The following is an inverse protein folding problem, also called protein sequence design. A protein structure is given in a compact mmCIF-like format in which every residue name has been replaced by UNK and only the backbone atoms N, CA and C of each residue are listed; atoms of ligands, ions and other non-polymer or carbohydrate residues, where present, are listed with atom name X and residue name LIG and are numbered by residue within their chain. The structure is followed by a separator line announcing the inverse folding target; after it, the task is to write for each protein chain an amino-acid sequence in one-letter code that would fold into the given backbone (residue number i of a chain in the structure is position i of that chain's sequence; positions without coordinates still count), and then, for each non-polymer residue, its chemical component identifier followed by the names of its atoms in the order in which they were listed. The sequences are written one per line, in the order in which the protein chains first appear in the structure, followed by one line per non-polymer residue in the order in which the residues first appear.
data_IF_391036810135
#
_entry.id   IF_391036810135
#
_cell.length_a   1.000
_cell.length_b   1.000
_cell.length_c   1.000
_cell.angle_alpha   90.00
_cell.angle_beta   90.00
_cell.angle_gamma   90.00
#
_symmetry.space_group_name_H-M   'P 1'
#
loop_
_entity.id
_entity.type
_entity.pdbx_description
1 polymer ?
#
# COMPACT_ATOMS: atom_id res chain seq x y z
N UNK A 1 -30.39 69.53 -11.07
CA UNK A 1 -29.53 68.34 -11.08
C UNK A 1 -29.84 67.34 -10.61
N UNK A 2 -29.90 66.24 -11.49
CA UNK A 2 -30.73 64.97 -11.55
C UNK A 2 -29.29 64.13 -11.09
N UNK A 3 -29.46 63.44 -9.70
CA UNK A 3 -28.63 62.55 -8.89
C UNK A 3 -28.78 61.05 -9.42
N UNK A 4 -28.42 60.85 -10.57
CA UNK A 4 -28.43 58.98 -10.78
C UNK A 4 -27.94 58.38 -9.30
N UNK A 5 -29.17 57.45 -9.03
CA UNK A 5 -28.95 56.32 -8.09
C UNK A 5 -28.18 54.79 -9.10
N UNK A 6 -26.91 54.78 -8.68
CA UNK A 6 -26.85 53.58 -9.16
C UNK A 6 -27.03 52.01 -7.82
N UNK A 7 -27.31 51.37 -8.36
CA UNK A 7 -27.88 50.34 -7.50
C UNK A 7 -27.01 49.01 -7.66
N UNK A 8 -25.98 48.57 -6.99
CA UNK A 8 -25.30 47.75 -7.56
C UNK A 8 -25.67 46.15 -6.44
N UNK A 9 -26.15 45.64 -7.58
CA UNK A 9 -26.99 44.00 -7.56
C UNK A 9 -25.92 42.99 -7.05
N UNK A 10 -25.30 43.15 -5.32
CA UNK A 10 -24.43 41.69 -4.91
C UNK A 10 -25.34 40.85 -5.74
N UNK A 11 -24.46 39.73 -6.63
CA UNK A 11 -25.28 38.24 -6.69
C UNK A 11 -24.39 37.61 -5.50
N UNK A 12 -25.08 37.31 -4.85
CA UNK A 12 -24.85 35.89 -3.80
C UNK A 12 -24.73 34.95 -5.08
N UNK A 13 -23.44 34.42 -5.37
CA UNK A 13 -23.27 32.88 -5.79
C UNK A 13 -23.63 31.87 -4.00
N UNK A 14 -25.20 31.79 -4.36
CA UNK A 14 -24.86 30.48 -3.25
C UNK A 14 -24.12 29.38 -3.93
N UNK A 15 -23.43 29.07 -2.88
CA UNK A 15 -22.30 27.63 -3.30
C UNK A 15 -23.43 26.86 -2.78
N UNK A 16 -24.33 26.04 -3.58
CA UNK A 16 -24.55 24.59 -3.11
C UNK A 16 -23.54 23.60 -2.67
N UNK A 17 -23.48 23.32 -1.25
CA UNK A 17 -22.91 22.21 -0.95
C UNK A 17 -23.52 21.11 -1.68
N UNK A 18 -22.47 20.48 -1.94
CA UNK A 18 -22.39 19.09 -3.04
C UNK A 18 -23.25 17.62 -2.27
N UNK A 19 -24.51 17.40 -2.56
CA UNK A 19 -24.87 16.03 -1.82
C UNK A 19 -23.88 15.19 -1.59
N UNK A 20 -24.57 14.23 -0.46
CA UNK A 20 -23.53 12.69 -0.75
C UNK A 20 -23.75 12.10 -1.60
N UNK A 21 -22.77 11.44 -1.65
CA UNK A 21 -22.60 9.96 -3.00
C UNK A 21 -23.60 8.99 -2.82
N UNK A 22 -24.52 8.80 -3.96
CA UNK A 22 -25.17 7.35 -3.58
C UNK A 22 -24.57 6.60 -3.02
N UNK A 23 -24.92 5.43 -2.56
CA UNK A 23 -24.28 3.84 -2.27
C UNK A 23 -24.47 3.29 -3.87
N UNK A 24 -23.27 3.35 -4.58
CA UNK A 24 -23.81 2.51 -6.08
C UNK A 24 -23.14 0.93 -5.96
N UNK A 25 -23.75 0.09 -6.46
CA UNK A 25 -23.20 -1.55 -6.72
C UNK A 25 -23.52 -1.76 -8.05
N UNK A 26 -22.77 -2.60 -8.62
CA UNK A 26 -22.23 -3.41 -9.84
C UNK A 26 -21.61 -2.02 -10.70
N UNK A 27 -21.22 -3.23 -12.11
CA UNK A 27 -20.23 -2.09 -13.34
C UNK A 27 -21.29 -0.38 -13.90
N UNK A 28 -22.09 -0.09 -13.22
CA UNK A 28 -23.10 0.57 -14.07
C UNK A 28 -22.98 1.90 -13.05
N UNK A 29 -21.66 1.88 -12.78
CA UNK A 29 -21.57 3.03 -11.80
C UNK A 29 -20.94 4.80 -12.63
N UNK A 30 -20.70 3.79 -14.23
CA UNK A 30 -19.69 5.10 -15.11
C UNK A 30 -18.29 4.77 -14.80
N UNK A 31 -17.42 5.23 -15.73
CA UNK A 31 -15.93 5.71 -15.57
C UNK A 31 -15.65 4.81 -16.81
N UNK A 32 -14.04 5.46 -16.21
CA UNK A 32 -13.29 4.53 -17.29
C UNK A 32 -12.91 2.63 -17.03
N UNK A 33 -13.40 2.38 -15.98
CA UNK A 33 -13.19 1.13 -15.76
C UNK A 33 -14.02 0.58 -14.49
N UNK A 34 -14.64 -0.97 -15.22
CA UNK A 34 -15.60 -1.20 -14.77
C UNK A 34 -15.56 -1.47 -12.91
N UNK A 35 -16.24 -1.27 -11.93
CA UNK A 35 -16.13 -1.28 -10.75
C UNK A 35 -14.77 -0.33 -9.21
N UNK A 36 -14.05 0.56 -10.36
CA UNK A 36 -13.22 1.12 -9.66
C UNK A 36 -12.91 2.86 -10.55
N UNK A 37 -12.57 3.23 -9.59
CA UNK A 37 -12.97 4.94 -9.91
C UNK A 37 -11.67 5.29 -9.11
N UNK A 38 -11.27 6.56 -9.92
CA UNK A 38 -10.69 7.76 -8.77
C UNK A 38 -11.75 8.51 -8.27
N UNK A 39 -10.95 9.58 -7.16
CA UNK A 39 -12.53 9.82 -6.32
C UNK A 39 -13.19 10.82 -6.86
N UNK A 40 -12.05 11.99 -8.08
CA UNK A 40 -13.07 13.08 -8.57
C UNK A 40 -13.64 12.56 -9.96
N UNK A 41 -13.29 11.09 -10.71
CA UNK A 41 -14.20 10.90 -11.36
C UNK A 41 -15.57 10.45 -11.07
N UNK A 42 -15.66 9.68 -9.62
CA UNK A 42 -16.55 9.16 -9.39
C UNK A 42 -17.68 10.56 -8.69
N UNK A 43 -17.32 11.14 -8.40
CA UNK A 43 -18.23 12.22 -7.48
C UNK A 43 -18.73 13.27 -8.71
N UNK A 44 -17.67 13.53 -9.77
CA UNK A 44 -18.02 14.32 -11.12
C UNK A 44 -18.68 13.24 -11.48
N UNK A 45 -19.30 12.06 -12.30
CA UNK A 45 -19.93 11.07 -12.65
C UNK A 45 -21.10 11.29 -11.92
N UNK A 46 -21.37 11.19 -10.75
CA UNK A 46 -22.69 11.42 -9.91
C UNK A 46 -22.70 12.01 -9.04
N UNK A 47 -22.61 13.19 -9.72
CA UNK A 47 -22.61 15.07 -8.86
C UNK A 47 -22.61 15.24 -7.92
N UNK A 48 -22.02 14.63 -6.62
CA UNK A 48 -21.73 14.75 -5.78
C UNK A 48 -20.58 14.94 -4.54
N UNK A 49 -20.13 14.90 -3.20
CA UNK A 49 -19.11 14.94 -2.58
C UNK A 49 -19.10 13.61 -2.02
N UNK A 50 -18.06 12.79 -1.66
CA UNK A 50 -18.13 11.47 -0.81
C UNK A 50 -17.79 11.71 0.68
N UNK A 51 -18.82 11.78 1.32
CA UNK A 51 -18.00 11.58 3.21
C UNK A 51 -17.71 9.96 3.33
N UNK A 52 -16.28 10.39 3.90
CA UNK A 52 -15.51 8.70 4.75
C UNK A 52 -15.98 8.85 5.77
N UNK A 53 -15.94 7.38 5.94
CA UNK A 53 -17.08 6.30 7.32
C UNK A 53 -15.93 5.75 7.30
N UNK A 54 -15.55 5.37 8.61
CA UNK A 54 -14.12 4.27 9.28
C UNK A 54 -15.14 3.27 10.00
N UNK A 55 -14.33 2.02 9.98
CA UNK A 55 -14.39 1.11 11.19
C UNK A 55 -14.60 1.02 12.37
N UNK A 56 -15.72 0.74 12.93
CA UNK A 56 -16.08 1.67 13.92
C UNK A 56 -15.46 1.09 15.42
N UNK A 57 -14.41 -0.43 14.81
CA UNK A 57 -13.44 -0.82 15.72
C UNK A 57 -12.21 -0.60 15.27
N UNK A 58 -11.51 0.10 14.39
CA UNK A 58 -10.06 0.47 13.75
C UNK A 58 -8.99 0.85 14.92
N UNK A 59 -9.64 1.69 15.89
CA UNK A 59 -8.86 1.96 17.28
C UNK A 59 -8.74 0.67 17.81
N UNK A 60 -9.46 -0.20 18.30
CA UNK A 60 -9.17 -1.38 19.20
C UNK A 60 -8.40 -2.68 18.23
N UNK A 61 -8.30 -2.61 16.87
CA UNK A 61 -7.32 -3.36 16.15
C UNK A 61 -6.23 -2.64 15.78
N UNK A 62 -6.38 -0.95 16.31
CA UNK A 62 -5.05 -0.31 15.73
C UNK A 62 -4.17 -0.40 16.94
N UNK A 63 -4.49 -0.39 18.58
CA UNK A 63 -3.60 -1.24 19.58
C UNK A 63 -3.12 -2.21 19.80
N UNK A 64 -3.30 -3.14 18.63
CA UNK A 64 -2.67 -4.41 18.64
C UNK A 64 -1.78 -4.40 17.51
N UNK A 65 -1.63 -3.67 16.98
CA UNK A 65 -0.52 -3.16 16.38
C UNK A 65 0.91 -3.23 16.94
N UNK A 66 1.86 -3.79 17.37
CA UNK A 66 2.62 -3.31 18.19
C UNK A 66 3.54 -2.10 17.91
N UNK A 67 3.53 -1.30 18.15
CA UNK A 67 4.59 0.20 18.21
C UNK A 67 3.87 1.21 17.50
N UNK A 68 2.11 0.86 16.53
CA UNK A 68 1.75 1.79 16.21
C UNK A 68 1.11 2.82 17.28
N UNK A 69 1.04 4.22 16.84
CA UNK A 69 0.90 5.40 17.39
C UNK A 69 -0.86 5.14 17.65
N UNK A 70 -1.40 6.32 18.58
CA UNK A 70 -2.85 6.52 18.23
C UNK A 70 -3.20 7.08 16.52
N UNK A 71 -4.88 6.76 16.55
CA UNK A 71 -5.29 7.11 15.00
C UNK A 71 -5.35 8.41 14.78
N UNK A 72 -4.79 9.28 14.15
CA UNK A 72 -5.54 10.52 13.09
C UNK A 72 -6.67 10.51 13.05
N UNK A 73 -7.53 11.79 12.68
CA UNK A 73 -8.81 11.39 12.28
C UNK A 73 -8.67 10.55 10.67
N UNK A 74 -9.63 10.02 10.11
CA UNK A 74 -9.75 9.22 8.76
C UNK A 74 -9.53 10.00 7.64
N UNK A 75 -9.83 11.82 7.60
CA UNK A 75 -9.52 12.43 6.53
C UNK A 75 -7.54 12.44 6.32
N UNK A 76 -7.19 12.20 7.75
CA UNK A 76 -5.40 12.62 7.91
C UNK A 76 -4.97 11.00 7.19
N UNK A 77 -5.76 9.76 7.31
CA UNK A 77 -5.21 8.58 7.03
C UNK A 77 -5.46 8.57 5.16
N UNK A 78 -6.50 8.95 4.76
CA UNK A 78 -6.42 8.48 3.41
C UNK A 78 -5.79 9.03 2.55
N UNK A 79 -5.44 8.90 1.67
CA UNK A 79 -4.74 9.84 0.32
C UNK A 79 -5.88 10.85 -0.19
N UNK A 80 -5.92 11.85 -0.63
CA UNK A 80 -6.39 12.77 -1.32
C UNK A 80 -7.49 12.21 -2.41
N UNK A 81 -6.86 11.45 -2.84
CA UNK A 81 -7.72 10.50 -4.45
C UNK A 81 -7.29 9.56 -4.02
N UNK A 82 -8.47 8.86 -2.84
CA UNK A 82 -8.17 7.53 -2.73
C UNK A 82 -9.06 6.75 -4.13
N UNK A 83 -9.03 5.49 -4.03
CA UNK A 83 -9.63 4.41 -5.06
C UNK A 83 -10.87 4.52 -4.61
N UNK A 84 -11.87 4.11 -5.16
CA UNK A 84 -12.87 4.14 -4.92
C UNK A 84 -13.40 2.46 -5.52
N UNK A 85 -13.85 1.88 -4.84
CA UNK A 85 -14.52 0.60 -5.31
C UNK A 85 -15.84 0.44 -5.48
N UNK A 86 -16.42 0.12 -6.48
CA UNK A 86 -18.18 -0.10 -6.49
C UNK A 86 -18.41 -1.58 -6.06
N UNK A 87 -18.72 -2.04 -4.81
CA UNK A 87 -18.95 -3.77 -4.82
C UNK A 87 -19.91 -4.64 -5.87
N UNK A 88 -20.08 -5.33 -5.99
CA UNK A 88 -20.71 -5.72 -6.87
C UNK A 88 -22.12 -6.13 -6.72
N UNK A 89 -22.56 -6.29 -5.31
CA UNK A 89 -24.32 -6.88 -5.21
C UNK A 89 -24.35 -5.78 -4.16
N UNK A 90 -23.90 -5.27 -3.21
CA UNK A 90 -24.49 -4.52 -2.09
C UNK A 90 -23.22 -4.10 -0.69
N UNK A 91 -23.18 -2.95 -0.12
CA UNK A 91 -22.25 -2.56 0.35
C UNK A 91 -21.75 -3.93 1.67
N UNK A 92 -20.85 -3.73 1.91
CA UNK A 92 -20.26 -3.98 2.84
C UNK A 92 -21.11 -3.96 4.50
N UNK A 93 -20.52 -4.84 5.17
CA UNK A 93 -20.34 -4.14 7.28
C UNK A 93 -18.99 -4.86 7.48
N UNK A 94 -19.01 -3.95 8.55
CA UNK A 94 -17.86 -3.81 9.16
C UNK A 94 -17.94 -5.06 10.35
N UNK A 95 -16.57 -5.79 10.37
CA UNK A 95 -16.47 -7.00 11.35
C UNK A 95 -16.29 -8.30 10.99
N UNK A 96 -16.28 -9.27 11.88
CA UNK A 96 -15.95 -10.69 11.11
C UNK A 96 -14.41 -10.90 11.18
N UNK A 97 -14.07 -12.52 11.10
CA UNK A 97 -12.99 -12.77 10.77
C UNK A 97 -13.28 -13.91 9.71
N UNK A 98 -11.81 -13.52 8.73
CA UNK A 98 -12.26 -14.48 7.74
C UNK A 98 -10.89 -15.47 8.54
N UNK A 99 -10.94 -17.01 8.69
CA UNK A 99 -10.41 -17.99 9.01
C UNK A 99 -10.34 -18.60 7.50
N UNK A 100 -8.56 -19.21 7.41
CA UNK A 100 -8.27 -19.46 6.29
C UNK A 100 -7.01 -20.81 6.77
N UNK A 101 -6.62 -21.41 5.78
CA UNK A 101 -5.94 -22.58 6.21
C UNK A 101 -4.54 -22.40 5.42
N UNK A 102 -3.40 -22.49 5.74
CA UNK A 102 -2.67 -22.39 4.51
C UNK A 102 -1.38 -23.27 5.48
N UNK A 103 -0.69 -23.79 4.33
CA UNK A 103 0.51 -24.76 4.10
C UNK A 103 1.80 -24.23 4.05
N UNK A 104 2.48 -22.70 4.13
CA UNK A 104 3.19 -22.06 4.46
C UNK A 104 3.58 -21.19 5.53
N UNK A 105 4.57 -22.21 5.94
CA UNK A 105 4.74 -21.98 7.36
C UNK A 105 5.57 -20.48 7.68
N UNK A 106 6.74 -20.92 6.60
CA UNK A 106 7.99 -19.97 6.72
C UNK A 106 8.20 -19.19 5.26
N UNK A 107 7.95 -19.85 4.14
CA UNK A 107 8.49 -19.21 2.87
C UNK A 107 7.99 -17.96 2.33
N UNK A 108 7.01 -17.53 2.70
CA UNK A 108 6.32 -16.46 2.96
C UNK A 108 5.11 -16.59 1.33
N UNK A 109 5.14 -17.69 1.16
CA UNK A 109 3.61 -17.97 -0.05
C UNK A 109 2.48 -18.25 1.08
N UNK A 110 1.16 -17.44 0.89
CA UNK A 110 0.12 -17.95 2.04
C UNK A 110 -0.99 -17.79 0.73
N UNK A 111 -1.66 -19.01 1.02
CA UNK A 111 -3.15 -19.09 0.70
C UNK A 111 -3.94 -17.99 0.70
N UNK A 112 -3.76 -17.01 1.78
CA UNK A 112 -4.65 -16.07 1.57
C UNK A 112 -3.80 -14.39 0.90
N UNK A 113 -3.16 -15.07 0.19
CA UNK A 113 -2.67 -13.59 -0.13
C UNK A 113 -3.27 -12.98 -1.62
N UNK A 114 -4.24 -13.47 -1.93
CA UNK A 114 -5.16 -12.67 -2.78
C UNK A 114 -6.13 -11.49 -2.32
N UNK A 115 -6.53 -11.92 -1.13
CA UNK A 115 -7.12 -10.98 0.11
C UNK A 115 -6.74 -9.66 0.61
N UNK A 116 -5.22 -9.66 0.33
CA UNK A 116 -4.55 -8.65 1.19
C UNK A 116 -3.24 -7.93 0.37
N UNK A 117 -2.78 -8.41 -1.11
CA UNK A 117 -1.71 -8.27 -1.61
C UNK A 117 -2.24 -7.04 -2.27
N UNK A 118 -1.15 -5.97 -2.46
CA UNK A 118 -1.83 -4.77 -3.28
C UNK A 118 -0.18 -4.67 -4.07
N UNK A 119 -0.45 -4.36 -5.71
CA UNK A 119 0.16 -3.97 -6.55
C UNK A 119 0.65 -2.44 -7.00
N UNK A 120 1.19 -2.06 -7.52
CA UNK A 120 1.22 -0.55 -8.45
C UNK A 120 0.26 -0.45 -9.30
N UNK A 121 0.12 -1.46 -9.74
CA UNK A 121 -1.60 -1.76 -10.78
C UNK A 121 -1.82 -3.14 -10.64
N UNK A 122 -2.67 -3.10 -11.34
CA UNK A 122 -3.68 -4.32 -10.96
C UNK A 122 -4.23 -5.03 -12.55
N UNK A 123 -4.66 -6.39 -12.28
CA UNK A 123 -5.20 -6.20 -13.90
C UNK A 123 -6.75 -6.69 -13.00
N UNK A 124 -7.71 -5.88 -14.12
CA UNK A 124 -9.27 -5.71 -13.93
C UNK A 124 -10.17 -7.34 -14.19
N UNK A 125 -11.01 -7.20 -13.65
CA UNK A 125 -11.90 -8.48 -13.84
C UNK A 125 -11.83 -9.21 -15.40
N UNK A 126 -11.45 -8.97 -15.86
CA UNK A 126 -11.66 -9.66 -17.81
C UNK A 126 -10.15 -9.87 -17.69
N UNK A 127 -8.91 -9.94 -17.00
CA UNK A 127 -8.02 -10.19 -16.53
C UNK A 127 -6.56 -9.53 -17.97
N UNK A 128 -7.43 -8.89 -18.54
CA UNK A 128 -6.72 -8.18 -19.75
C UNK A 128 -6.68 -6.83 -19.63
N UNK A 129 -7.15 -6.37 -19.23
CA UNK A 129 -6.90 -4.56 -18.72
C UNK A 129 -6.47 -4.53 -17.19
N UNK A 130 -4.86 -3.85 -17.60
CA UNK A 130 -4.21 -2.76 -16.50
C UNK A 130 -4.87 -1.89 -15.61
N UNK A 131 -5.42 -1.87 -14.55
CA UNK A 131 -6.02 -0.42 -13.86
C UNK A 131 -5.37 0.14 -12.90
N UNK A 132 -5.26 1.32 -12.71
CA UNK A 132 -5.27 1.48 -11.01
C UNK A 132 -5.15 0.78 -9.90
N UNK A 133 -4.15 1.07 -8.75
CA UNK A 133 -4.21 0.24 -7.64
C UNK A 133 -2.70 1.45 -6.86
N UNK A 134 -2.34 1.24 -6.03
CA UNK A 134 -0.75 2.09 -5.20
C UNK A 134 -0.67 3.25 -6.34
N UNK A 135 -0.59 3.30 -7.43
CA UNK A 135 -0.08 4.07 -8.54
C UNK A 135 -1.80 4.52 -9.31
N UNK A 136 -2.16 6.00 -9.10
CA UNK A 136 -3.17 6.65 -9.58
C UNK A 136 -3.26 6.66 -10.92
N UNK A 137 -1.88 6.76 -11.85
CA UNK A 137 -1.60 6.39 -13.51
C UNK A 137 -0.61 6.18 -13.62
N UNK A 138 -0.30 5.82 -14.90
CA UNK A 138 0.85 5.90 -15.61
C UNK A 138 1.11 6.09 -17.23
N UNK A 139 2.41 6.61 -17.72
CA UNK A 139 2.46 7.05 -18.58
C UNK A 139 4.05 6.09 -19.30
N UNK A 140 3.91 5.54 -20.91
CA UNK A 140 4.83 5.37 -21.53
C UNK A 140 5.47 6.29 -22.31
N UNK A 141 6.66 6.49 -22.57
CA UNK A 141 7.42 7.32 -23.43
C UNK A 141 7.25 6.24 -25.27
N UNK A 142 7.27 6.68 -25.83
CA UNK A 142 7.04 6.26 -27.55
C UNK A 142 7.47 4.92 -28.22
N UNK A 143 9.08 4.36 -27.44
CA UNK A 143 9.96 3.55 -27.67
C UNK A 143 9.71 2.72 -26.59
N UNK A 144 8.80 2.44 -25.37
CA UNK A 144 8.74 1.89 -24.34
C UNK A 144 10.26 1.84 -23.77
N UNK A 145 11.18 2.18 -23.93
CA UNK A 145 12.14 2.22 -23.05
C UNK A 145 11.91 3.27 -21.44
N UNK A 146 10.98 3.95 -21.25
CA UNK A 146 10.50 4.58 -19.94
C UNK A 146 9.07 4.69 -19.56
N UNK A 147 8.85 4.40 -18.35
CA UNK A 147 7.76 4.13 -17.53
C UNK A 147 7.60 5.37 -16.30
N UNK A 148 7.03 5.92 -16.55
CA UNK A 148 6.31 7.10 -15.05
C UNK A 148 5.14 6.72 -14.77
N UNK A 149 5.32 6.76 -13.03
CA UNK A 149 4.27 6.46 -12.67
C UNK A 149 3.87 7.82 -11.89
N UNK A 150 2.41 8.10 -11.62
CA UNK A 150 1.82 8.93 -10.54
C UNK A 150 0.94 8.35 -9.41
N UNK A 151 1.85 8.38 -8.41
CA UNK A 151 1.29 7.43 -7.38
C UNK A 151 -0.06 9.03 -6.43
N UNK A 152 -0.60 8.60 -5.73
CA UNK A 152 -1.24 8.95 -4.80
C UNK A 152 -1.27 9.93 -3.68
N UNK A 153 -1.16 11.46 -3.63
CA UNK A 153 -0.72 12.31 -2.73
C UNK A 153 -1.66 12.16 -1.17
N UNK A 154 -0.52 12.02 -0.43
CA UNK A 154 -0.97 11.45 1.05
C UNK A 154 -1.40 10.34 1.39
N UNK A 155 -0.89 9.37 0.54
CA UNK A 155 -1.06 7.86 0.70
C UNK A 155 -0.44 7.98 1.91
N UNK A 156 -0.30 7.14 2.85
CA UNK A 156 0.48 6.16 4.03
C UNK A 156 0.58 4.98 4.16
N UNK A 157 2.07 4.79 4.93
CA UNK A 157 2.28 3.31 5.17
C UNK A 157 1.38 3.30 6.34
N UNK A 158 1.50 2.07 7.05
CA UNK A 158 0.05 1.20 8.19
C UNK A 158 0.72 1.92 9.33
N UNK A 159 2.27 1.92 9.49
CA UNK A 159 2.47 2.75 10.89
C UNK A 159 2.13 4.41 10.87
N UNK A 160 1.70 5.14 9.31
CA UNK A 160 1.83 6.57 9.73
C UNK A 160 2.13 7.40 8.70
N UNK A 161 3.77 6.87 8.58
CA UNK A 161 4.35 7.46 7.73
C UNK A 161 4.08 7.92 6.18
N UNK A 162 4.08 8.92 5.40
CA UNK A 162 4.24 8.83 3.83
C UNK A 162 4.73 8.47 3.13
N UNK A 163 4.06 7.44 2.04
CA UNK A 163 4.37 6.69 1.42
C UNK A 163 4.54 7.72 -0.22
N UNK A 164 5.50 7.26 -0.34
CA UNK A 164 6.08 8.34 -1.92
C UNK A 164 6.88 7.42 -2.84
N UNK A 165 7.14 8.05 -3.95
CA UNK A 165 8.27 7.75 -5.41
C UNK A 165 9.54 7.12 -4.32
N UNK A 166 10.14 7.40 -3.49
CA UNK A 166 11.22 7.91 -2.40
C UNK A 166 11.43 6.48 -2.22
N UNK A 167 10.17 5.26 -1.83
CA UNK A 167 10.04 4.12 -1.00
C UNK A 167 10.03 3.05 -2.28
N UNK A 168 9.57 3.10 -3.70
CA UNK A 168 9.99 2.85 -5.10
C UNK A 168 11.97 2.85 -5.41
N UNK A 169 12.03 3.82 -5.57
CA UNK A 169 13.72 4.02 -5.59
C UNK A 169 14.29 3.45 -4.66
N UNK A 170 13.75 3.26 -3.40
CA UNK A 170 15.00 2.53 -2.38
C UNK A 170 14.67 1.18 -2.85
N UNK A 171 13.25 0.47 -2.70
CA UNK A 171 13.20 -0.79 -2.88
C UNK A 171 13.88 -1.18 -4.06
N UNK A 172 14.02 -0.83 -5.41
CA UNK A 172 14.70 -1.20 -6.28
C UNK A 172 15.84 -0.54 -5.92
N UNK A 173 17.06 0.34 -5.93
CA UNK A 173 18.18 0.81 -5.76
C UNK A 173 18.99 0.22 -4.72
N UNK A 174 18.59 0.42 -3.38
CA UNK A 174 18.53 0.03 -1.91
C UNK A 174 18.73 -1.58 -1.56
N UNK A 175 17.68 -2.26 -2.16
CA UNK A 175 17.54 -3.80 -1.48
C UNK A 175 17.87 -4.46 -2.98
N UNK A 176 16.70 -4.37 -3.98
CA UNK A 176 17.04 -5.75 -5.40
C UNK A 176 18.08 -5.57 -5.69
N UNK A 177 18.56 -4.46 -5.82
CA UNK A 177 20.37 -4.43 -6.46
C UNK A 177 21.67 -4.34 -5.31
N UNK A 178 20.97 -4.64 -3.99
CA UNK A 178 22.35 -4.71 -2.97
C UNK A 178 22.20 -6.05 -3.11
N UNK A 179 23.58 -6.75 -3.52
CA UNK A 179 24.35 -8.34 -3.33
C UNK A 179 24.32 -8.88 -1.77
N UNK A 180 24.02 -7.68 -0.46
CA UNK A 180 23.89 -7.86 0.29
C UNK A 180 22.84 -8.79 1.00
N UNK A 181 21.74 -8.30 0.05
CA UNK A 181 20.24 -8.39 0.38
C UNK A 181 19.72 -9.40 -0.17
N UNK A 182 19.49 -9.04 -1.83
CA UNK A 182 19.27 -10.07 -2.90
C UNK A 182 20.73 -10.36 -3.45
N UNK A 183 21.17 -11.61 -3.58
CA UNK A 183 22.69 -12.45 -3.89
C UNK A 183 22.50 -12.34 -5.46
N UNK A 184 21.05 -12.36 -6.37
CA UNK A 184 21.27 -11.88 -7.76
C UNK A 184 19.86 -11.45 -7.92
N UNK A 185 20.03 -9.96 -8.76
CA UNK A 185 18.96 -9.47 -8.99
C UNK A 185 18.00 -9.76 -10.11
N UNK A 186 16.73 -10.18 -9.95
CA UNK A 186 16.00 -10.51 -10.63
C UNK A 186 15.60 -10.29 -12.15
N UNK A 187 15.70 -11.34 -13.18
CA UNK A 187 15.67 -10.78 -14.63
C UNK A 187 14.81 -10.02 -15.00
N UNK A 188 13.15 -9.96 -14.31
CA UNK A 188 11.82 -9.43 -14.63
C UNK A 188 12.20 -8.02 -14.29
N UNK A 189 13.37 -7.26 -13.11
CA UNK A 189 13.74 -6.11 -12.87
C UNK A 189 15.18 -5.58 -13.43
N UNK A 190 15.06 -6.27 -15.06
CA UNK A 190 16.53 -6.09 -15.55
C UNK A 190 16.33 -5.45 -16.56
N UNK A 191 16.75 -4.55 -17.68
CA UNK A 191 16.74 -4.71 -18.99
C UNK A 191 17.80 -5.77 -19.92
N UNK A 192 17.59 -7.04 -20.37
CA UNK A 192 19.07 -7.82 -20.89
C UNK A 192 19.65 -7.87 -19.18
N UNK A 193 20.93 -7.42 -19.04
CA UNK A 193 21.93 -7.74 -18.30
C UNK A 193 21.84 -6.17 -17.27
N UNK A 194 21.32 -4.88 -17.89
CA UNK A 194 21.44 -4.34 -17.16
C UNK A 194 20.24 -3.52 -16.04
N UNK A 195 20.71 -3.40 -15.09
CA UNK A 195 19.61 -2.91 -14.09
C UNK A 195 19.18 -1.61 -14.48
N UNK A 196 18.08 -1.38 -14.46
CA UNK A 196 17.07 -0.23 -14.12
C UNK A 196 17.47 1.58 -13.86
N UNK A 197 16.95 2.28 -14.34
CA UNK A 197 17.41 3.37 -13.89
C UNK A 197 16.10 3.90 -13.03
N UNK A 198 15.73 3.70 -12.13
CA UNK A 198 14.64 4.28 -10.75
C UNK A 198 15.02 5.32 -10.16
N UNK A 199 14.02 6.23 -10.41
CA UNK A 199 14.13 8.13 -9.75
C UNK A 199 13.00 8.22 -9.43
N UNK A 200 12.94 8.74 -8.22
CA UNK A 200 11.62 9.56 -7.26
C UNK A 200 11.99 10.61 -7.99
N UNK A 201 11.57 11.53 -9.21
CA UNK A 201 11.06 12.44 -9.78
C UNK A 201 10.67 14.02 -8.39
N UNK A 202 9.79 12.88 -8.19
CA UNK A 202 9.33 14.07 -6.76
C UNK A 202 8.47 13.28 -5.71
N UNK A 203 8.01 13.32 -4.85
CA UNK A 203 7.12 12.67 -3.96
C UNK A 203 6.21 11.57 -4.41
N UNK A 204 5.22 12.40 -5.49
CA UNK A 204 4.37 11.44 -5.82
C UNK A 204 4.92 10.90 -7.30
N UNK A 205 5.76 11.32 -8.21
CA UNK A 205 6.17 10.58 -9.75
C UNK A 205 7.78 10.23 -9.40
N UNK A 206 6.96 8.70 -10.57
CA UNK A 206 8.56 7.75 -10.23
C UNK A 206 8.21 7.82 -11.39
N UNK A 207 9.98 7.65 -11.90
CA UNK A 207 10.34 7.07 -13.38
C UNK A 207 11.20 6.14 -13.76
N UNK A 208 11.09 4.90 -14.52
CA UNK A 208 12.04 4.21 -14.22
C UNK A 208 12.42 4.27 -15.88
N UNK A 209 13.45 3.84 -16.37
CA UNK A 209 14.26 3.67 -17.75
C UNK A 209 14.78 3.03 -18.08
N UNK A 210 14.71 1.96 -18.65
CA UNK A 210 15.29 0.81 -19.37
C UNK A 210 16.34 1.07 -20.59
N UNK A 211 17.18 0.46 -20.37
CA UNK A 211 18.88 0.27 -21.88
C UNK A 211 17.92 -0.25 -22.97
N UNK A 212 16.57 -1.07 -22.90
CA UNK A 212 16.09 -1.29 -24.60
C UNK A 212 14.33 -1.26 -23.99
N UNK A 213 13.80 -1.54 -25.07
CA UNK A 213 11.94 -1.58 -24.65
C UNK A 213 11.36 -3.10 -24.16
N UNK A 214 10.76 -2.69 -23.23
CA UNK A 214 10.27 -3.72 -22.12
C UNK A 214 8.56 -3.13 -21.97
N UNK A 215 7.87 -3.18 -22.97
CA UNK A 215 6.49 -3.34 -23.31
C UNK A 215 5.71 -3.85 -22.03
N UNK A 216 6.52 -5.23 -21.77
CA UNK A 216 5.73 -6.47 -20.89
C UNK A 216 6.23 -5.48 -19.22
N UNK A 217 6.93 -4.40 -18.83
CA UNK A 217 6.85 -4.25 -17.68
C UNK A 217 5.48 -3.86 -16.55
N UNK A 218 4.94 -3.53 -17.40
CA UNK A 218 3.81 -3.02 -16.48
C UNK A 218 2.99 -4.37 -16.11
N UNK A 219 3.13 -5.16 -17.26
CA UNK A 219 2.28 -6.54 -16.31
C UNK A 219 3.16 -6.89 -15.52
N UNK A 220 3.92 -6.69 -15.66
CA UNK A 220 4.73 -6.99 -14.26
C UNK A 220 4.53 -6.53 -13.18
N UNK A 221 4.53 -5.71 -13.08
CA UNK A 221 4.09 -4.81 -11.66
C UNK A 221 2.26 -5.36 -11.37
N UNK A 222 2.04 -5.80 -12.37
CA UNK A 222 0.62 -5.97 -12.18
C UNK A 222 0.04 -7.64 -11.37
N UNK A 223 1.26 -8.26 -11.55
CA UNK A 223 1.04 -9.76 -11.42
C UNK A 223 2.04 -10.40 -10.30
N UNK A 224 3.59 -9.55 -10.31
CA UNK A 224 4.31 -10.15 -9.86
C UNK A 224 3.95 -10.02 -8.03
N UNK A 225 4.39 -11.21 -7.19
CA UNK A 225 4.64 -11.37 -5.64
C UNK A 225 5.02 -10.41 -5.11
N UNK A 226 6.61 -9.95 -5.90
CA UNK A 226 6.88 -8.72 -4.81
C UNK A 226 6.64 -7.29 -4.96
N UNK A 227 6.41 -6.78 -3.72
CA UNK A 227 5.94 -5.61 -3.98
C UNK A 227 6.87 -4.74 -4.34
N UNK A 228 6.61 -3.77 -5.27
CA UNK A 228 7.73 -2.89 -5.59
C UNK A 228 8.27 -1.71 -4.51
N UNK A 229 7.53 -1.92 -3.43
CA UNK A 229 7.89 -0.78 -2.49
C UNK A 229 8.52 -1.47 -0.73
N UNK A 230 9.19 -0.55 -0.26
CA UNK A 230 9.51 -1.06 0.62
C UNK A 230 9.17 0.47 2.16
N UNK A 231 9.14 -0.11 3.32
CA UNK A 231 9.34 1.31 3.94
C UNK A 231 10.30 2.45 4.19
N UNK A 232 11.18 3.17 3.09
CA UNK A 232 12.04 3.03 3.27
C UNK A 232 12.23 4.52 4.96
N UNK A 233 11.63 4.82 5.38
CA UNK A 233 11.57 5.50 6.78
C UNK A 233 11.94 4.92 7.89
N UNK A 234 11.83 3.32 7.44
CA UNK A 234 12.08 2.74 9.08
C UNK A 234 13.62 1.96 8.13
N UNK A 235 13.62 1.49 6.87
CA UNK A 235 14.85 0.23 6.75
C UNK A 235 15.52 1.19 6.36
N UNK A 236 15.68 2.61 5.81
CA UNK A 236 17.04 2.94 5.63
C UNK A 236 17.85 3.38 6.63
N UNK A 237 17.59 3.09 8.13
CA UNK A 237 17.98 3.49 9.62
C UNK A 237 19.19 2.70 9.86
N UNK A 238 18.70 1.17 9.03
CA UNK A 238 19.40 -0.20 9.21
C UNK A 238 20.38 -0.63 7.48
N UNK A 239 20.42 0.65 7.12
CA UNK A 239 21.22 -0.04 5.84
C UNK A 239 22.09 0.73 6.04
N UNK A 240 23.21 -0.03 5.50
CA UNK A 240 24.98 0.55 6.04
C UNK A 240 25.15 1.44 5.14
N UNK A 241 25.00 1.38 3.82
CA UNK A 241 24.92 2.13 2.81
C UNK A 241 24.09 3.66 2.83
N UNK A 242 23.53 3.81 3.58
CA UNK A 242 22.48 4.55 4.02
C UNK A 242 22.84 5.55 5.23
N UNK A 243 22.85 4.75 6.41
CA UNK A 243 23.64 5.24 7.58
C UNK A 243 24.73 4.41 7.90
N UNK A 244 25.53 5.52 8.43
CA UNK A 244 27.32 4.97 8.85
C UNK A 244 26.66 4.18 10.45
N UNK A 245 25.83 4.77 10.98
CA UNK A 245 25.41 4.10 12.28
C UNK A 245 24.58 2.89 12.36
N UNK A 246 24.42 1.85 11.35
CA UNK A 246 23.27 1.38 11.06
C UNK A 246 23.74 -0.30 11.99
N UNK A 247 24.95 -0.39 11.86
CA UNK A 247 25.20 -1.78 12.57
C UNK A 247 25.57 -1.46 13.95
N UNK A 248 25.43 -0.23 14.38
CA UNK A 248 25.23 -0.07 16.04
C UNK A 248 23.90 -0.04 16.23
N UNK A 249 22.73 0.71 15.91
CA UNK A 249 21.84 0.19 15.56
C UNK A 249 20.69 -0.92 15.96
N UNK A 250 21.24 -1.75 14.66
CA UNK A 250 20.37 -3.25 14.84
C UNK A 250 21.58 -4.06 15.52
N UNK A 251 22.29 -3.80 16.30
CA UNK A 251 23.43 -4.93 17.37
C UNK A 251 22.54 -4.43 18.83
N UNK A 252 21.78 -3.04 19.02
CA UNK A 252 21.26 -2.47 20.23
C UNK A 252 19.71 -3.59 19.62
N UNK A 253 19.09 -3.80 19.03
CA UNK A 253 18.09 -4.76 19.17
C UNK A 253 18.32 -5.87 19.22
N UNK A 254 19.70 -6.70 18.70
CA UNK A 254 19.89 -8.21 18.69
C UNK A 254 20.43 -8.99 17.81
N UNK A 255 20.51 -7.75 16.80
CA UNK A 255 21.10 -8.48 15.32
C UNK A 255 22.55 -8.45 15.40
N UNK A 256 23.12 -9.06 14.18
CA UNK A 256 24.75 -8.66 13.86
C UNK A 256 24.72 -7.82 13.08
N UNK A 257 24.28 -6.97 12.57
CA UNK A 257 24.49 -5.55 11.66
C UNK A 257 23.55 -5.47 11.06
N UNK A 258 23.32 -4.43 10.48
CA UNK A 258 22.00 -3.75 9.66
C UNK A 258 21.77 -4.75 8.53
N UNK A 259 22.47 -5.13 7.89
CA UNK A 259 22.25 -5.99 6.61
C UNK A 259 20.97 -7.38 7.43
N UNK A 260 21.14 -8.16 8.29
CA UNK A 260 20.95 -9.09 9.33
C UNK A 260 19.50 -8.19 9.62
N UNK A 261 19.40 -7.39 10.08
CA UNK A 261 17.91 -6.86 10.72
C UNK A 261 17.20 -6.65 8.79
N UNK A 262 17.71 -5.81 8.39
CA UNK A 262 17.04 -5.88 6.94
C UNK A 262 16.45 -7.33 6.25
N UNK A 263 17.71 -8.10 6.46
CA UNK A 263 17.36 -9.72 5.66
C UNK A 263 15.93 -10.15 6.51
N UNK A 264 16.28 -9.99 7.88
CA UNK A 264 14.90 -10.55 8.68
C UNK A 264 13.87 -9.83 8.50
N UNK A 265 13.64 -8.69 8.28
CA UNK A 265 12.41 -8.26 7.62
C UNK A 265 11.90 -8.49 6.66
N UNK A 266 13.06 -8.47 5.54
CA UNK A 266 12.57 -8.63 4.20
C UNK A 266 12.58 -9.93 3.41
N UNK A 267 13.85 -10.89 3.71
CA UNK A 267 14.69 -11.72 3.68
C UNK A 267 15.50 -11.84 2.59
N UNK A 268 16.07 -12.97 2.36
CA UNK A 268 16.88 -13.22 0.89
C UNK A 268 16.20 -13.62 -0.28
N UNK A 269 15.31 -13.62 -0.49
CA UNK A 269 14.40 -13.81 -1.49
C UNK A 269 13.59 -12.34 -2.04
N UNK A 270 13.75 -12.18 -3.19
CA UNK A 270 13.19 -10.95 -4.24
C UNK A 270 11.46 -11.11 -3.87
N UNK A 271 11.06 -12.47 -3.09
CA UNK A 271 9.64 -12.47 -3.34
C UNK A 271 8.85 -13.20 -1.84
N UNK A 272 8.35 -12.51 -1.08
CA UNK A 272 7.76 -12.95 -0.09
C UNK A 272 6.27 -11.96 -0.06
N UNK A 273 5.00 -13.07 0.42
CA UNK A 273 3.99 -12.36 0.24
C UNK A 273 3.85 -12.25 1.87
N UNK A 274 4.23 -12.39 2.73
CA UNK A 274 4.20 -12.17 4.20
C UNK A 274 5.87 -11.73 4.63
N UNK A 275 5.96 -10.16 5.13
CA UNK A 275 7.19 -10.43 5.61
C UNK A 275 7.53 -10.87 6.49
N UNK A 276 9.00 -11.59 6.82
CA UNK A 276 9.02 -11.98 8.53
C UNK A 276 9.30 -11.35 9.15
N UNK A 277 8.61 -11.48 10.35
CA UNK A 277 8.30 -10.20 11.68
C UNK A 277 9.06 -10.99 12.65
N UNK A 278 9.24 -10.14 13.18
CA UNK A 278 10.03 -9.93 14.68
C UNK A 278 9.05 -10.04 15.80
N UNK A 279 7.46 -11.12 15.28
CA UNK A 279 6.44 -10.86 16.78
C UNK A 279 7.25 -12.48 17.09
N UNK A 280 7.47 -13.46 16.13
CA UNK A 280 7.90 -14.57 17.00
C UNK A 280 8.90 -14.66 17.65
N UNK A 281 9.56 -13.51 17.76
CA UNK A 281 10.74 -13.29 18.75
C UNK A 281 10.68 -11.96 19.70
N UNK A 282 10.17 -12.52 20.78
CA UNK A 282 9.02 -11.29 21.54
C UNK A 282 10.19 -10.51 22.21
N UNK A 283 11.44 -10.71 22.59
CA UNK A 283 12.62 -9.96 23.03
C UNK A 283 12.96 -8.81 22.03
N UNK A 284 13.23 -9.34 20.52
CA UNK A 284 12.98 -8.59 19.47
C UNK A 284 11.79 -7.67 19.23
N UNK A 285 10.83 -8.10 19.47
CA UNK A 285 9.39 -7.17 18.98
C UNK A 285 9.52 -6.06 20.72
N UNK A 286 9.95 -6.35 21.38
CA UNK A 286 9.52 -5.40 22.94
C UNK A 286 11.09 -4.75 22.33
N UNK A 287 12.07 -4.83 21.95
CA UNK A 287 13.12 -3.77 21.80
C UNK A 287 13.08 -3.05 20.90
N UNK A 288 12.17 -3.21 19.54
CA UNK A 288 12.05 -2.00 18.48
C UNK A 288 11.08 -1.39 18.62
N UNK A 289 10.04 -1.99 20.07
CA UNK A 289 8.93 -0.80 20.20
C UNK A 289 9.24 0.29 21.47
N UNK A 290 10.53 -0.25 22.18
CA UNK A 290 11.18 0.71 23.15
C UNK A 290 12.25 1.52 22.66
N UNK A 291 12.48 1.23 21.38
CA UNK A 291 13.46 2.10 20.41
C UNK A 291 12.52 2.87 19.15
N UNK A 292 10.62 3.02 19.40
CA UNK A 292 9.86 3.93 18.89
C UNK A 292 9.97 3.67 17.47
N UNK A 293 10.23 2.04 16.95
CA UNK A 293 9.63 1.24 16.03
C UNK A 293 8.24 0.27 15.90
N UNK A 294 7.96 0.09 14.80
CA UNK A 294 7.19 -1.16 14.61
C UNK A 294 7.58 -2.66 14.98
N UNK A 295 6.99 -3.48 15.37
CA UNK A 295 6.96 -4.94 15.47
C UNK A 295 7.01 -5.48 14.04
N UNK A 296 6.00 -5.44 12.94
CA UNK A 296 5.77 -5.72 12.01
C UNK A 296 6.16 -5.02 11.20
N UNK A 297 6.87 -5.10 10.02
CA UNK A 297 6.82 -4.16 8.88
C UNK A 297 6.04 -3.81 8.05
N UNK A 298 6.23 -2.09 8.45
CA UNK A 298 4.90 -1.17 7.78
C UNK A 298 4.61 -1.72 6.19
N UNK A 299 3.19 -1.98 5.97
CA UNK A 299 2.54 -1.86 4.92
C UNK A 299 1.93 -1.36 4.20
N UNK A 300 1.13 -1.51 2.69
CA UNK A 300 0.36 -1.18 2.07
C UNK A 300 -0.76 -1.94 2.13
N UNK A 301 -0.66 -3.21 2.33
CA UNK A 301 -1.51 -3.79 2.25
C UNK A 301 -3.02 -4.10 3.07
N UNK A 302 -4.00 -4.78 2.74
CA UNK A 302 -5.27 -4.37 3.32
C UNK A 302 -4.96 -4.70 5.30
N UNK A 303 -4.25 -5.76 5.31
CA UNK A 303 -4.35 -6.26 6.49
C UNK A 303 -2.80 -6.20 7.11
N UNK A 304 -2.62 -6.18 8.37
CA UNK A 304 -1.19 -6.28 8.75
C UNK A 304 -1.03 -7.51 9.97
N UNK A 305 -0.01 -7.92 10.07
CA UNK A 305 0.33 -9.04 11.09
C UNK A 305 0.47 -8.28 12.05
N UNK A 306 -0.45 -9.25 12.83
CA UNK A 306 -0.30 -8.68 14.64
C UNK A 306 0.08 -9.78 15.92
N UNK A 307 0.08 -11.27 14.89
CA UNK A 307 0.26 -12.28 15.73
C UNK A 307 0.81 -13.47 14.62
N UNK A 308 2.13 -13.95 14.77
CA UNK A 308 3.04 -14.94 13.70
C UNK A 308 3.77 -16.15 15.19
N UNK A 309 2.92 -17.24 14.58
CA UNK A 309 3.45 -18.70 15.90
C UNK A 309 3.33 -19.60 14.72
N UNK A 310 4.23 -20.53 15.36
CA UNK A 310 4.52 -21.68 14.58
C UNK A 310 2.97 -22.32 14.05
N UNK A 311 1.76 -21.92 14.65
CA UNK A 311 0.00 -22.69 14.20
C UNK A 311 -0.52 -21.59 13.50
N UNK A 312 0.13 -20.61 13.19
CA UNK A 312 -0.80 -19.72 12.26
C UNK A 312 -0.08 -18.13 12.37
N UNK A 313 -1.21 -17.41 11.83
CA UNK A 313 -0.60 -16.00 12.16
C UNK A 313 -2.28 -15.22 12.23
N UNK A 314 -2.34 -13.93 12.74
CA UNK A 314 -3.61 -13.37 12.77
C UNK A 314 -3.11 -12.05 12.35
N UNK A 315 -4.14 -11.30 11.53
CA UNK A 315 -3.87 -10.50 10.87
C UNK A 315 -5.30 -9.08 11.11
N UNK A 316 -5.20 -8.04 11.50
CA UNK A 316 -5.93 -7.32 11.55
C UNK A 316 -5.95 -6.23 10.32
N UNK A 317 -7.39 -5.03 10.22
CA UNK A 317 -7.35 -4.40 9.30
C UNK A 317 -6.46 -3.34 9.44
N UNK A 318 -5.78 -2.75 8.26
CA UNK A 318 -4.85 -1.41 7.94
C UNK A 318 -5.76 -0.42 8.18
N UNK A 319 -5.66 0.50 9.17
CA UNK A 319 -5.96 1.19 9.40
C UNK A 319 -5.76 3.02 8.49
N UNK A 320 -5.24 2.74 7.77
CA UNK A 320 -4.90 3.40 6.56
C UNK A 320 -4.55 3.09 5.09
N UNK A 321 -5.64 1.97 5.36
CA UNK A 321 -5.67 1.53 3.67
C UNK A 321 -6.44 2.86 3.18
N UNK A 322 -5.83 2.58 1.24
CA UNK A 322 -6.10 3.97 0.57
C UNK A 322 -7.70 3.81 -0.40
N UNK A 323 -8.26 2.08 0.20
CA UNK A 323 -9.22 2.10 -0.94
C UNK A 323 -10.84 2.61 0.13
N UNK A 324 -11.95 3.20 -0.78
CA UNK A 324 -13.01 3.45 0.01
C UNK A 324 -14.07 2.84 -0.74
N UNK A 325 -15.46 2.36 -0.68
CA UNK A 325 -16.14 1.82 -1.08
C UNK A 325 -17.17 2.81 -1.69
N UNK A 326 -18.41 3.04 -2.66
CA UNK A 326 -18.86 4.17 -3.31
C UNK A 326 -19.78 5.08 -2.24
N UNK A 327 -20.05 4.49 -0.86
CA UNK A 327 -20.73 4.96 -0.09
C UNK A 327 -19.74 5.67 1.14
N UNK A 328 -18.10 5.29 0.93
CA UNK A 328 -17.33 6.35 1.28
C UNK A 328 -16.61 5.70 2.58
N UNK A 329 -16.91 4.28 2.81
CA UNK A 329 -16.56 3.80 3.99
C UNK A 329 -15.00 2.76 3.20
N UNK A 330 -14.19 3.40 4.52
CA UNK A 330 -13.15 2.70 4.69
C UNK A 330 -13.13 1.10 4.30
N UNK A 331 -12.54 0.45 3.39
CA UNK A 331 -11.79 -1.10 3.48
C UNK A 331 -10.91 -1.46 4.05
N UNK A 332 -10.64 -2.60 4.63
CA UNK A 332 -11.59 -3.51 3.99
C UNK A 332 -12.57 -3.75 5.29
N UNK A 333 -13.63 -4.30 4.77
CA UNK A 333 -14.83 -4.60 5.84
C UNK A 333 -14.37 -5.42 7.10
N UNK A 334 -13.69 -6.52 6.87
CA UNK A 334 -13.39 -7.33 7.21
C UNK A 334 -12.14 -7.40 8.65
N UNK A 335 -12.70 -7.30 9.60
CA UNK A 335 -11.66 -6.81 10.93
C UNK A 335 -10.45 -7.31 10.64
N UNK A 336 -10.78 -8.92 10.74
CA UNK A 336 -9.14 -9.34 11.00
C UNK A 336 -9.20 -10.94 10.15
N UNK A 337 -8.42 -11.51 9.56
CA UNK A 337 -7.60 -12.55 9.29
C UNK A 337 -7.72 -13.60 10.00
N UNK A 338 -7.45 -14.76 9.87
CA UNK A 338 -6.68 -15.78 11.48
C UNK A 338 -6.72 -16.89 10.04
N UNK A 339 -5.08 -16.76 10.08
CA UNK A 339 -4.57 -18.06 9.28
C UNK A 339 -3.84 -19.46 10.20
N UNK A 340 -4.23 -20.48 10.05
CA UNK A 340 -3.80 -21.93 10.46
C UNK A 340 -2.90 -22.58 9.84
N UNK A 341 -2.14 -22.62 10.35
CA UNK A 341 -0.81 -23.66 9.51
C UNK A 341 -1.42 -25.49 9.39
N UNK A 342 -1.15 -25.75 8.90
CA UNK A 342 -1.53 -27.39 8.63
C UNK A 342 -0.15 -27.94 7.89
N UNK A 343 0.18 -28.97 8.62
CA UNK A 343 1.66 -29.74 8.09
C UNK A 343 1.52 -30.49 6.94
N UNK A 344 0.33 -31.50 7.46
CA UNK A 344 0.62 -32.48 6.41
C UNK A 344 -1.03 -32.40 6.22
N UNK A 345 -1.80 -33.00 4.25
CA UNK A 345 -2.63 -33.19 4.36
C UNK A 345 -3.84 -34.45 4.47
N UNK A 346 -3.38 -35.18 5.81
CA UNK A 346 -3.77 -36.23 6.67
C UNK A 346 -6.26 -35.66 6.41
#
# INVERSE_FOLDING_TARGET
MSKLLIASAAVLMATQAAANCPAVTGPEAGGKYPHLFEKAEYEKAQGCSLSFNENPAINALNSRIPGNPELPALAQRLPQEPLVIAPYKQIGQYGGVLDGISKATESGTSDLLSVRHVNLVRFNDDLQTIVPNVAKSWQWNDDFTQLTFELRKGHKWSDGADFTAEDIAFWYNNVQMDTNIIKSAPERFMAGDKPFNVEAVDAQTLRISMAEPMPGLLSTFALDFAQPFLPKHLLSQFHPQLNKDADAKAQKLGFENGYALINFYYGQSDWKDVPTTLLKDKAKADALAQAGFTASLPTLEAFIVVEDTLEGRRLVANPYFFQVDTAGNQLPYINEIKEVFIGDED
#
